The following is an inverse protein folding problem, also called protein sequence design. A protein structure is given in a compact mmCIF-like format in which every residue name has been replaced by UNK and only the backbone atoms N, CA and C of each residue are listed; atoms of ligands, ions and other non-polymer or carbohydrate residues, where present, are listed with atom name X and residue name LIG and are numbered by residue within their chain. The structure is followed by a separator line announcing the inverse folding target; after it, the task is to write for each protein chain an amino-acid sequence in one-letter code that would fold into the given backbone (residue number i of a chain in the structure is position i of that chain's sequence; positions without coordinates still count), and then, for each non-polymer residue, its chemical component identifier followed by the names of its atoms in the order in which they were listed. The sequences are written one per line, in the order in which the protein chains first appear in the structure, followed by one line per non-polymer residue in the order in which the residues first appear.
data_IF_110295831624
#
_entry.id   IF_110295831624
#
_cell.length_a   1.000
_cell.length_b   1.000
_cell.length_c   1.000
_cell.angle_alpha   90.00
_cell.angle_beta   90.00
_cell.angle_gamma   90.00
#
_symmetry.space_group_name_H-M   'P 1'
#
loop_
_entity.id
_entity.type
_entity.pdbx_description
1 polymer ?
#
# COMPACT_ATOMS: atom_id res chain seq x y z
N UNK A 1 -61.07 -11.48 -48.32
CA UNK A 1 -61.44 -10.99 -49.97
C UNK A 1 -60.85 -10.01 -50.63
N UNK A 2 -59.35 -9.91 -50.94
CA UNK A 2 -59.23 -9.26 -52.24
C UNK A 2 -59.13 -7.63 -52.37
N UNK A 3 -58.47 -6.56 -52.78
CA UNK A 3 -57.69 -6.61 -53.57
C UNK A 3 -57.03 -5.02 -52.88
N UNK A 4 -55.70 -4.87 -53.20
CA UNK A 4 -55.05 -3.96 -53.69
C UNK A 4 -55.37 -1.99 -54.09
N UNK A 5 -55.20 -0.90 -54.06
CA UNK A 5 -54.17 -0.05 -55.40
C UNK A 5 -53.95 1.04 -54.40
N UNK A 6 -52.64 1.59 -54.08
CA UNK A 6 -51.45 1.64 -54.96
C UNK A 6 -51.58 3.07 -56.27
N UNK A 7 -51.09 4.22 -55.86
CA UNK A 7 -50.61 4.84 -56.72
C UNK A 7 -50.16 6.50 -55.69
N UNK A 8 -48.99 6.73 -55.21
CA UNK A 8 -48.06 7.04 -56.16
C UNK A 8 -47.51 8.80 -56.39
N UNK A 9 -46.59 9.31 -56.16
CA UNK A 9 -45.42 10.39 -56.44
C UNK A 9 -45.84 11.34 -55.83
N UNK A 10 -44.84 11.85 -54.72
CA UNK A 10 -43.87 12.14 -54.78
C UNK A 10 -43.74 13.54 -54.71
N UNK A 11 -43.21 14.69 -53.48
CA UNK A 11 -43.46 15.83 -52.65
C UNK A 11 -42.61 16.94 -53.65
N UNK A 12 -43.08 18.08 -53.62
CA UNK A 12 -42.58 19.35 -54.54
C UNK A 12 -41.14 19.63 -54.04
N UNK A 13 -40.47 20.02 -54.93
CA UNK A 13 -40.04 21.58 -54.92
C UNK A 13 -39.04 22.34 -53.48
N UNK A 14 -37.83 22.64 -53.28
CA UNK A 14 -37.13 23.98 -53.40
C UNK A 14 -36.84 24.52 -52.44
N UNK A 15 -35.96 24.98 -51.54
CA UNK A 15 -35.24 26.47 -51.57
C UNK A 15 -34.18 26.41 -51.26
N UNK A 16 -33.12 27.05 -51.42
CA UNK A 16 -31.84 27.64 -51.35
C UNK A 16 -30.66 27.35 -50.18
N UNK A 17 -29.68 27.05 -50.85
CA UNK A 17 -28.54 27.66 -50.30
C UNK A 17 -28.05 28.26 -49.34
N UNK A 18 -27.60 27.85 -48.40
CA UNK A 18 -26.14 28.86 -47.56
C UNK A 18 -24.76 27.91 -47.94
N UNK A 19 -24.17 28.71 -48.16
CA UNK A 19 -22.56 28.31 -48.28
C UNK A 19 -22.28 28.34 -46.43
N UNK A 20 -21.51 27.37 -45.89
CA UNK A 20 -20.80 27.16 -44.89
C UNK A 20 -19.57 26.30 -44.64
N UNK A 21 -18.60 26.51 -44.99
CA UNK A 21 -17.64 25.82 -45.29
C UNK A 21 -17.10 25.69 -43.84
N UNK A 22 -18.25 23.94 -43.75
CA UNK A 22 -17.05 23.23 -42.53
C UNK A 22 -15.98 22.86 -42.85
N UNK A 23 -14.76 23.50 -42.55
CA UNK A 23 -13.60 23.09 -42.23
C UNK A 23 -13.64 21.75 -41.34
N UNK A 24 -14.19 20.80 -41.38
CA UNK A 24 -13.78 19.29 -40.45
C UNK A 24 -12.33 19.19 -40.60
N UNK A 25 -11.95 19.88 -39.23
CA UNK A 25 -10.80 19.83 -38.77
C UNK A 25 -10.97 18.41 -37.98
N UNK A 26 -10.35 17.30 -39.55
CA UNK A 26 -9.53 15.98 -39.12
C UNK A 26 -8.14 16.08 -38.39
N UNK A 27 -8.97 16.32 -37.06
CA UNK A 27 -7.91 15.88 -35.25
C UNK A 27 -6.79 14.69 -35.64
N UNK A 28 -6.27 15.08 -36.55
CA UNK A 28 -5.05 13.75 -37.33
C UNK A 28 -4.79 13.06 -36.19
N UNK A 29 -5.24 11.83 -36.15
CA UNK A 29 -4.71 10.43 -34.86
C UNK A 29 -3.50 10.45 -34.78
N UNK A 30 -2.47 10.63 -33.76
CA UNK A 30 -1.42 11.02 -33.46
C UNK A 30 -1.05 9.37 -33.18
N UNK A 31 -0.59 8.77 -34.95
CA UNK A 31 0.00 7.14 -35.10
C UNK A 31 1.11 7.20 -34.78
N UNK A 32 1.92 8.04 -33.83
CA UNK A 32 2.93 7.31 -32.45
C UNK A 32 3.24 6.42 -31.70
N UNK A 33 4.10 5.29 -31.90
CA UNK A 33 3.93 4.56 -30.71
C UNK A 33 4.20 5.31 -29.39
N UNK A 34 3.40 5.22 -28.31
CA UNK A 34 3.34 5.68 -27.13
C UNK A 34 4.40 4.24 -26.53
N UNK A 35 5.72 5.31 -25.40
CA UNK A 35 6.69 4.53 -25.22
C UNK A 35 7.10 5.39 -24.12
N UNK A 36 7.58 4.86 -22.68
CA UNK A 36 7.98 5.46 -21.68
C UNK A 36 9.89 5.65 -22.03
N UNK A 37 9.84 6.69 -21.64
CA UNK A 37 11.36 7.01 -22.02
C UNK A 37 11.94 7.75 -20.52
N UNK A 38 13.14 7.17 -20.30
CA UNK A 38 13.96 7.98 -19.00
C UNK A 38 14.91 8.47 -19.88
N UNK A 39 15.36 9.19 -18.72
CA UNK A 39 16.44 10.49 -19.02
C UNK A 39 17.99 9.98 -19.00
N UNK A 40 19.20 9.67 -19.57
CA UNK A 40 20.20 9.00 -19.34
C UNK A 40 21.15 9.81 -18.28
N UNK A 41 21.39 8.88 -17.23
CA UNK A 41 22.32 9.44 -16.71
C UNK A 41 23.45 10.00 -16.95
N UNK A 42 24.38 11.11 -16.95
CA UNK A 42 25.20 12.05 -17.42
C UNK A 42 26.58 11.12 -17.02
N UNK A 43 27.52 10.64 -18.13
CA UNK A 43 28.57 9.85 -18.01
C UNK A 43 29.03 10.28 -16.97
N UNK A 44 29.63 11.65 -16.38
CA UNK A 44 30.23 11.93 -15.33
C UNK A 44 29.77 11.81 -13.79
N UNK A 45 28.37 11.03 -13.61
CA UNK A 45 27.72 10.28 -12.45
C UNK A 45 27.80 9.10 -12.59
N UNK A 46 29.37 8.90 -11.46
CA UNK A 46 29.45 7.39 -11.66
C UNK A 46 29.38 6.62 -10.26
N UNK A 47 29.29 7.35 -9.31
CA UNK A 47 28.81 6.65 -8.62
C UNK A 47 27.62 6.43 -8.23
N UNK A 48 26.98 4.82 -7.72
CA UNK A 48 25.80 4.65 -7.81
C UNK A 48 24.95 4.80 -7.01
N UNK A 49 25.45 5.42 -5.97
CA UNK A 49 23.71 6.20 -4.62
C UNK A 49 23.63 7.48 -6.07
N UNK A 50 24.42 8.35 -6.25
CA UNK A 50 24.45 9.32 -6.88
C UNK A 50 23.41 9.13 -8.46
N UNK A 51 23.83 8.30 -9.07
CA UNK A 51 23.02 7.26 -10.09
C UNK A 51 21.68 7.13 -9.66
N UNK A 52 21.30 6.45 -8.70
CA UNK A 52 20.23 6.07 -8.24
C UNK A 52 19.56 7.61 -7.75
N UNK A 53 19.86 7.89 -7.33
CA UNK A 53 19.67 9.59 -7.16
C UNK A 53 18.99 10.44 -8.13
N UNK A 54 19.86 10.32 -8.92
CA UNK A 54 19.71 11.40 -10.55
C UNK A 54 18.16 10.58 -10.88
N UNK A 55 18.71 9.31 -11.37
CA UNK A 55 17.22 8.05 -11.98
C UNK A 55 15.84 8.62 -11.42
N UNK A 56 15.91 8.92 -9.83
CA UNK A 56 14.06 9.20 -9.12
C UNK A 56 14.03 10.18 -9.24
N UNK A 57 15.06 11.20 -9.72
CA UNK A 57 14.57 12.67 -9.59
C UNK A 57 14.30 13.42 -11.22
N UNK A 58 14.87 12.19 -12.03
CA UNK A 58 14.83 12.57 -13.73
C UNK A 58 14.17 11.71 -14.23
N UNK A 59 13.39 10.77 -13.38
CA UNK A 59 12.72 9.33 -14.29
C UNK A 59 11.15 9.84 -14.85
N UNK A 60 10.57 10.75 -14.55
CA UNK A 60 9.46 11.34 -15.21
C UNK A 60 9.37 12.61 -16.40
N UNK A 61 11.01 13.19 -16.53
CA UNK A 61 11.31 14.46 -17.02
C UNK A 61 10.42 14.21 -18.55
N UNK A 62 10.27 13.13 -19.70
CA UNK A 62 9.86 13.33 -20.83
C UNK A 62 8.82 12.65 -20.91
N UNK A 63 7.79 12.47 -19.29
CA UNK A 63 6.89 11.63 -19.65
C UNK A 63 5.28 12.52 -19.86
N UNK A 64 5.03 12.87 -20.16
CA UNK A 64 3.34 13.83 -20.72
C UNK A 64 2.33 13.50 -19.64
N UNK A 65 2.09 14.47 -18.62
CA UNK A 65 1.30 14.00 -17.57
C UNK A 65 -0.16 14.21 -18.01
N UNK A 66 -0.66 14.82 -19.25
CA UNK A 66 -1.91 15.51 -19.60
C UNK A 66 -2.64 14.75 -20.75
N UNK A 67 -1.70 14.05 -21.58
CA UNK A 67 -2.33 12.78 -22.22
C UNK A 67 -2.41 11.56 -21.75
N UNK A 68 -3.70 11.83 -21.16
CA UNK A 68 -5.09 10.86 -20.47
C UNK A 68 -4.70 9.01 -21.57
N UNK A 69 -4.46 9.09 -22.73
CA UNK A 69 -4.58 8.20 -23.14
C UNK A 69 -3.27 6.89 -22.44
N UNK A 70 -2.01 7.27 -21.50
CA UNK A 70 -1.40 6.52 -20.96
C UNK A 70 -1.94 6.04 -19.40
N UNK A 71 -3.71 6.13 -19.31
CA UNK A 71 -4.26 5.96 -18.41
C UNK A 71 -4.80 4.52 -18.93
N UNK A 72 -4.83 3.76 -20.20
CA UNK A 72 -5.41 2.94 -20.63
C UNK A 72 -4.84 2.09 -21.15
N UNK A 73 -3.12 2.29 -21.01
CA UNK A 73 -1.70 1.53 -21.22
C UNK A 73 -0.77 1.29 -20.54
N UNK A 74 -1.80 0.17 -19.34
CA UNK A 74 -0.64 -0.41 -18.36
C UNK A 74 0.58 -0.71 -18.74
N UNK A 75 0.44 -1.84 -19.36
CA UNK A 75 2.39 -2.53 -20.12
C UNK A 75 3.10 -1.03 -20.14
N UNK A 76 2.76 0.24 -19.73
CA UNK A 76 3.99 1.72 -20.14
C UNK A 76 3.96 2.04 -18.71
N UNK A 77 2.72 2.79 -18.70
CA UNK A 77 2.22 3.46 -17.26
C UNK A 77 2.66 2.58 -16.09
N UNK A 78 1.93 1.39 -15.39
CA UNK A 78 2.03 1.04 -14.78
C UNK A 78 3.71 -0.05 -14.39
N UNK A 79 4.06 -0.54 -15.72
CA UNK A 79 5.16 -0.89 -15.59
C UNK A 79 6.47 0.30 -15.10
N UNK A 80 6.13 1.97 -15.20
CA UNK A 80 6.85 2.68 -15.55
C UNK A 80 6.80 3.17 -13.80
N UNK A 81 5.88 2.95 -13.26
CA UNK A 81 5.67 3.38 -11.57
C UNK A 81 6.35 1.97 -10.97
N UNK A 82 5.86 0.74 -11.30
CA UNK A 82 6.55 -0.33 -10.45
C UNK A 82 8.09 -0.48 -10.48
N UNK A 83 8.40 0.09 -12.07
CA UNK A 83 9.89 0.22 -11.85
C UNK A 83 10.81 1.46 -11.18
N UNK A 84 9.98 2.53 -10.81
CA UNK A 84 10.08 3.54 -10.17
C UNK A 84 10.12 3.64 -8.93
N UNK A 85 9.14 2.78 -8.14
CA UNK A 85 9.51 2.12 -7.10
C UNK A 85 10.78 1.47 -6.45
N UNK A 86 10.64 0.27 -7.44
CA UNK A 86 11.59 -0.10 -7.10
C UNK A 86 13.39 0.60 -7.12
N UNK A 87 13.52 1.31 -7.68
CA UNK A 87 14.60 2.40 -7.69
C UNK A 87 14.94 2.77 -6.27
N UNK A 88 13.47 2.99 -5.60
CA UNK A 88 13.31 3.88 -4.08
C UNK A 88 14.33 3.43 -3.19
N UNK A 89 14.38 1.87 -3.06
CA UNK A 89 15.36 0.82 -2.39
C UNK A 89 16.86 1.55 -2.62
N UNK A 90 17.25 2.53 -3.48
CA UNK A 90 18.58 2.24 -3.67
C UNK A 90 19.09 4.54 -3.44
N UNK A 91 17.86 4.80 -2.65
CA UNK A 91 18.23 5.55 -2.67
C UNK A 91 17.70 6.42 -1.33
N UNK A 92 18.36 7.25 -0.19
CA UNK A 92 18.00 8.33 0.95
C UNK A 92 15.97 7.93 1.25
N UNK A 93 15.79 7.68 2.42
CA UNK A 93 14.36 8.18 2.65
C UNK A 93 13.74 9.39 2.10
N UNK A 94 14.89 10.65 2.27
CA UNK A 94 14.19 11.61 2.40
C UNK A 94 14.14 12.30 0.60
N UNK A 95 14.95 11.66 -0.39
CA UNK A 95 14.93 11.76 -1.67
C UNK A 95 13.84 10.84 -2.17
N UNK A 96 13.40 9.71 -1.74
CA UNK A 96 12.52 9.28 -2.32
C UNK A 96 10.82 10.09 -2.10
N UNK A 97 11.39 10.50 -0.97
CA UNK A 97 10.25 11.03 -0.18
C UNK A 97 9.90 12.53 -1.22
N UNK A 98 10.77 12.91 -1.59
CA UNK A 98 10.56 14.27 -2.33
C UNK A 98 10.50 14.13 -3.67
N UNK A 99 11.12 12.97 -4.33
CA UNK A 99 10.98 12.18 -5.89
C UNK A 99 9.37 11.74 -6.15
N UNK A 100 8.70 11.17 -5.32
CA UNK A 100 7.38 10.83 -4.73
C UNK A 100 6.03 12.08 -5.07
N UNK A 101 6.40 13.21 -3.93
CA UNK A 101 5.98 14.08 -4.35
C UNK A 101 5.83 15.10 -5.67
N UNK A 102 7.24 14.77 -6.04
CA UNK A 102 7.32 15.32 -7.23
C UNK A 102 7.04 14.79 -8.37
N UNK A 103 6.80 13.95 -8.65
CA UNK A 103 6.20 12.72 -9.35
C UNK A 103 4.51 13.21 -9.34
N UNK A 104 3.59 13.11 -8.00
CA UNK A 104 2.14 13.60 -7.96
C UNK A 104 2.02 14.95 -8.15
N UNK A 105 3.31 15.93 -8.02
CA UNK A 105 2.76 17.06 -8.83
C UNK A 105 2.89 17.44 -9.77
N UNK A 106 3.91 16.46 -10.87
CA UNK A 106 3.54 16.65 -11.96
C UNK A 106 2.15 15.91 -12.70
N UNK A 107 2.05 14.87 -11.93
CA UNK A 107 0.96 14.23 -12.38
C UNK A 107 -0.76 14.95 -12.11
N UNK A 108 -0.51 15.68 -10.82
CA UNK A 108 -1.85 17.32 -10.89
C UNK A 108 -2.09 18.11 -12.29
N UNK A 109 -1.57 17.70 -13.10
CA UNK A 109 -1.32 18.43 -14.46
C UNK A 109 -3.03 17.74 -15.36
N UNK A 110 -3.31 17.12 -14.87
CA UNK A 110 -4.51 16.50 -15.52
C UNK A 110 -5.29 15.75 -13.86
N UNK A 111 -6.54 15.98 -13.86
CA UNK A 111 -7.42 15.33 -12.15
C UNK A 111 -7.83 13.95 -12.45
N UNK A 112 -7.97 13.01 -13.98
CA UNK A 112 -8.04 11.83 -14.04
C UNK A 112 -6.70 11.17 -13.94
N UNK A 113 -5.74 12.03 -14.85
CA UNK A 113 -4.20 11.19 -14.31
C UNK A 113 -4.02 10.99 -13.08
N UNK A 114 -3.88 12.43 -12.61
CA UNK A 114 -3.43 12.50 -10.71
C UNK A 114 -4.35 11.15 -9.91
N UNK A 115 -5.16 10.72 -10.34
CA UNK A 115 -6.40 10.06 -9.44
C UNK A 115 -6.10 8.69 -10.14
N UNK A 116 -5.66 8.22 -11.03
CA UNK A 116 -5.05 7.03 -11.68
C UNK A 116 -4.02 6.62 -11.59
N UNK A 117 -2.92 7.76 -11.06
CA UNK A 117 -1.64 7.57 -10.69
C UNK A 117 -1.77 7.18 -8.84
N UNK A 118 -2.12 8.01 -8.21
CA UNK A 118 -2.97 7.19 -6.70
C UNK A 118 -3.04 6.44 -6.55
N UNK A 119 -4.06 5.95 -6.94
CA UNK A 119 -4.44 4.60 -7.09
C UNK A 119 -3.85 3.35 -7.45
N UNK A 120 -2.56 3.65 -8.98
CA UNK A 120 -1.71 2.66 -8.87
C UNK A 120 -0.69 2.79 -7.20
N UNK A 121 -0.53 3.50 -6.86
CA UNK A 121 0.44 3.65 -5.68
C UNK A 121 -0.30 2.87 -4.71
N UNK A 122 -1.25 2.97 -4.44
CA UNK A 122 -2.54 2.17 -3.10
C UNK A 122 -2.32 0.36 -3.50
N UNK A 123 -2.20 0.47 -5.07
CA UNK A 123 -2.33 -1.10 -5.23
C UNK A 123 -0.89 -1.90 -4.96
N UNK A 124 0.06 -0.86 -5.29
CA UNK A 124 1.78 -1.28 -4.76
C UNK A 124 2.14 -1.07 -3.43
N UNK A 125 1.46 -0.13 -3.10
CA UNK A 125 2.29 0.21 -1.90
C UNK A 125 1.29 -0.13 -0.42
N UNK A 126 0.06 -0.14 -1.00
CA UNK A 126 -0.59 -0.32 0.30
C UNK A 126 -1.64 -1.93 0.41
N UNK A 127 -2.20 -2.06 -0.85
CA UNK A 127 -2.80 -3.19 -1.08
C UNK A 127 -1.71 -4.15 -0.19
N UNK A 128 -2.25 -5.19 0.75
CA UNK A 128 -1.66 -6.29 1.73
C UNK A 128 -1.33 -7.30 0.52
N UNK A 129 -1.86 -7.57 -0.19
CA UNK A 129 -1.18 -8.70 -1.47
C UNK A 129 -0.72 -8.46 -2.01
N UNK A 130 0.31 -7.08 -2.13
CA UNK A 130 0.97 -6.72 -2.81
C UNK A 130 2.68 -6.81 -2.24
N UNK A 131 3.73 -7.63 -2.74
CA UNK A 131 4.68 -7.54 -2.66
C UNK A 131 5.44 -6.45 -2.52
N UNK A 132 5.10 -5.23 -3.03
CA UNK A 132 5.91 -3.74 -3.04
C UNK A 132 5.54 -2.89 -1.88
N UNK A 133 4.85 -3.85 -1.29
CA UNK A 133 4.10 -2.91 -0.15
C UNK A 133 4.80 -2.08 0.98
N UNK A 134 4.87 -0.41 1.28
CA UNK A 134 6.06 -0.54 1.72
C UNK A 134 5.26 1.22 2.22
N UNK A 135 4.48 1.14 3.48
CA UNK A 135 4.18 2.66 4.11
C UNK A 135 5.16 3.76 3.97
N UNK A 136 5.92 3.72 4.53
CA UNK A 136 6.80 4.82 4.22
C UNK A 136 7.19 5.04 3.05
N UNK A 137 6.35 4.33 1.50
CA UNK A 137 6.46 5.33 0.38
C UNK A 137 5.24 5.36 0.25
N UNK A 138 4.15 5.13 0.82
CA UNK A 138 2.49 5.22 0.42
C UNK A 138 2.43 6.85 1.02
N UNK A 139 3.27 7.22 2.41
CA UNK A 139 2.74 8.01 3.21
C UNK A 139 2.78 9.56 2.34
N UNK A 140 4.01 9.87 1.74
CA UNK A 140 4.39 10.76 0.60
C UNK A 140 3.32 11.11 -0.52
N UNK A 141 2.53 9.54 -1.02
CA UNK A 141 1.16 9.68 -1.78
C UNK A 141 -0.06 10.40 -1.38
N UNK A 142 0.03 10.20 -0.22
CA UNK A 142 -1.36 10.31 0.62
C UNK A 142 -1.22 12.00 0.98
N UNK A 143 -0.24 12.42 1.58
CA UNK A 143 0.22 13.69 1.57
C UNK A 143 0.03 14.21 0.42
N UNK A 144 0.45 14.11 -0.91
CA UNK A 144 0.50 14.69 -1.98
C UNK A 144 -1.10 14.33 -2.31
N UNK A 145 -1.84 13.53 -2.25
CA UNK A 145 -3.30 13.56 -2.39
C UNK A 145 -4.09 14.73 -1.34
N UNK A 146 -3.91 14.91 -0.65
CA UNK A 146 -4.20 15.33 0.42
C UNK A 146 -4.54 17.28 0.18
N UNK A 147 -3.10 17.47 -0.53
CA UNK A 147 -2.42 18.68 -1.09
C UNK A 147 -3.13 19.04 -2.30
N UNK A 148 -3.73 17.92 -2.95
CA UNK A 148 -4.00 18.51 -4.37
C UNK A 148 -4.99 19.22 -4.71
N UNK A 149 -5.04 20.45 -5.33
CA UNK A 149 -6.06 21.13 -5.21
C UNK A 149 -7.15 20.40 -6.68
N UNK A 150 -6.71 19.44 -7.26
CA UNK A 150 -7.64 18.65 -8.30
C UNK A 150 -8.76 17.88 -8.33
N UNK A 151 -8.34 17.45 -6.62
CA UNK A 151 -9.27 16.83 -6.30
C UNK A 151 -9.86 17.64 -4.99
N UNK A 152 -11.37 16.82 -5.12
CA UNK A 152 -12.21 17.55 -4.49
C UNK A 152 -12.45 16.53 -3.10
N UNK A 153 -12.98 17.29 -1.75
CA UNK A 153 -12.93 17.16 -0.60
C UNK A 153 -13.50 15.47 -0.22
N UNK A 154 -14.01 15.23 -0.99
CA UNK A 154 -15.07 13.93 -1.06
C UNK A 154 -14.11 13.19 -0.89
N UNK A 155 -12.82 13.30 -2.19
CA UNK A 155 -11.97 12.21 -2.74
C UNK A 155 -10.71 12.82 -1.53
N UNK A 156 -10.75 13.20 -0.80
CA UNK A 156 -9.78 13.07 0.10
C UNK A 156 -10.04 12.48 1.70
N UNK A 157 -11.50 12.16 1.87
CA UNK A 157 -11.47 11.74 3.02
C UNK A 157 -11.00 10.57 3.20
N UNK A 158 -10.80 9.37 2.47
CA UNK A 158 -10.53 8.39 2.25
C UNK A 158 -8.98 8.34 2.89
N UNK A 159 -8.22 8.74 1.94
CA UNK A 159 -6.79 9.28 2.30
C UNK A 159 -6.72 9.47 3.25
N UNK A 160 -7.39 11.09 3.40
CA UNK A 160 -6.69 11.17 5.07
C UNK A 160 -7.01 10.06 6.37
N UNK A 161 -7.93 9.33 6.16
CA UNK A 161 -8.11 8.78 7.12
C UNK A 161 -6.81 7.23 7.38
N UNK A 162 -6.40 6.72 5.90
CA UNK A 162 -5.68 6.61 6.14
C UNK A 162 -4.00 6.65 6.41
N UNK A 163 -3.85 8.30 6.06
CA UNK A 163 -2.49 8.86 6.28
C UNK A 163 -2.78 8.87 8.37
N UNK A 164 -3.97 9.37 8.55
CA UNK A 164 -4.03 8.93 10.34
C UNK A 164 -3.75 7.38 10.56
N UNK A 165 -3.99 6.22 10.32
CA UNK A 165 -3.68 5.19 10.26
C UNK A 165 -2.12 4.58 9.99
N UNK A 166 -1.98 5.53 9.02
CA UNK A 166 -0.25 4.74 8.41
C UNK A 166 0.61 5.64 9.85
N UNK A 167 0.35 7.00 9.91
CA UNK A 167 1.34 7.46 11.12
C UNK A 167 1.19 6.79 12.59
N UNK A 168 -0.17 6.05 12.95
CA UNK A 168 0.01 4.91 14.29
C UNK A 168 1.43 4.03 14.14
N UNK A 169 1.92 4.02 15.34
CA UNK A 169 2.94 2.72 15.41
C UNK A 169 4.34 3.01 14.37
N UNK A 170 4.69 4.13 13.65
CA UNK A 170 5.72 4.31 13.05
C UNK A 170 6.63 3.98 13.71
N UNK A 171 7.81 3.28 12.45
CA UNK A 171 9.26 2.13 12.87
C UNK A 171 10.05 3.34 13.32
N UNK A 172 10.83 3.84 14.67
CA UNK A 172 11.15 4.16 15.47
C UNK A 172 10.39 4.90 16.66
N UNK A 173 9.22 4.99 16.67
CA UNK A 173 8.24 5.48 17.51
C UNK A 173 7.72 4.65 18.00
N UNK A 174 7.58 5.12 19.63
CA UNK A 174 6.55 3.86 20.74
C UNK A 174 5.09 3.27 19.61
N UNK A 175 4.87 2.13 20.24
CA UNK A 175 4.26 1.83 19.96
C UNK A 175 2.44 2.45 20.54
N UNK A 176 1.37 2.06 20.66
CA UNK A 176 0.47 2.17 20.99
C UNK A 176 0.24 1.49 22.26
N UNK A 177 0.12 1.48 23.57
CA UNK A 177 -0.35 0.54 24.57
C UNK A 177 -1.88 -0.39 23.91
N UNK A 178 -1.91 -1.28 24.40
CA UNK A 178 -3.02 -1.39 24.52
C UNK A 178 -3.12 -3.18 25.91
N UNK A 179 -4.68 -3.07 26.34
CA UNK A 179 -4.51 -3.68 26.96
C UNK A 179 -5.12 -5.84 26.17
N UNK A 180 -4.60 -6.41 26.64
CA UNK A 180 -5.33 -8.09 26.37
C UNK A 180 -5.71 -9.00 27.65
N UNK A 181 -6.53 -9.80 26.99
CA UNK A 181 -7.00 -10.69 28.35
C UNK A 181 -6.19 -11.99 27.47
N UNK A 182 -6.40 -13.02 28.59
CA UNK A 182 -5.82 -14.34 28.55
C UNK A 182 -6.96 -15.19 28.14
N UNK A 183 -6.56 -16.33 28.11
CA UNK A 183 -7.71 -17.62 28.34
C UNK A 183 -8.47 -17.75 29.81
N UNK A 184 -7.46 -17.52 30.71
CA UNK A 184 -7.93 -17.77 32.29
C UNK A 184 -8.33 -16.29 32.69
N UNK A 185 -8.98 -15.52 31.93
CA UNK A 185 -9.33 -14.26 32.57
C UNK A 185 -8.64 -13.16 33.05
N UNK A 186 -7.19 -13.65 33.51
CA UNK A 186 -6.08 -12.10 33.03
C UNK A 186 -6.04 -11.32 32.50
N UNK A 187 -5.84 -10.25 32.54
CA UNK A 187 -5.56 -8.89 31.73
C UNK A 187 -3.80 -8.11 31.91
N UNK A 188 -3.16 -8.26 31.06
CA UNK A 188 -2.08 -7.66 30.96
C UNK A 188 -2.17 -6.32 29.90
N UNK A 189 -1.14 -5.55 29.39
CA UNK A 189 -0.71 -4.97 28.61
C UNK A 189 0.72 -5.15 28.04
N UNK A 190 0.42 -4.34 26.84
CA UNK A 190 1.41 -4.53 25.93
C UNK A 190 3.28 -4.03 26.77
N UNK A 191 2.81 -3.04 27.17
CA UNK A 191 4.17 -2.50 27.74
C UNK A 191 4.44 -3.20 29.17
N UNK A 192 3.83 -4.02 29.96
CA UNK A 192 3.81 -4.92 30.92
C UNK A 192 4.53 -6.23 30.00
N UNK A 193 4.73 -6.76 29.19
CA UNK A 193 5.60 -7.38 28.55
C UNK A 193 7.08 -7.15 28.36
N UNK A 194 7.59 -7.88 29.27
CA UNK A 194 9.18 -7.92 29.66
C UNK A 194 10.11 -8.52 28.39
N UNK A 195 10.74 -8.17 27.53
CA UNK A 195 11.49 -8.69 26.75
C UNK A 195 12.48 -7.94 25.99
N UNK A 196 13.87 -8.48 25.50
CA UNK A 196 14.77 -7.10 24.59
C UNK A 196 13.91 -6.89 23.09
N UNK A 197 13.38 -8.53 22.64
CA UNK A 197 12.57 -8.16 21.70
C UNK A 197 10.78 -8.51 21.53
N UNK A 198 9.74 -7.88 21.84
CA UNK A 198 8.28 -8.45 21.54
C UNK A 198 8.18 -8.33 20.28
N UNK A 199 7.79 -9.90 19.76
CA UNK A 199 6.79 -10.07 18.26
C UNK A 199 5.17 -9.25 18.87
N UNK A 200 4.72 -9.05 18.05
CA UNK A 200 3.35 -8.52 17.94
C UNK A 200 2.89 -9.46 17.38
N UNK A 201 1.69 -10.75 16.98
CA UNK A 201 1.46 -11.55 16.24
C UNK A 201 -0.49 -11.06 15.93
N UNK A 202 -0.60 -9.83 14.82
CA UNK A 202 -2.26 -10.01 14.85
C UNK A 202 -2.89 -11.36 14.09
N UNK A 203 -3.62 -12.14 14.84
CA UNK A 203 -4.20 -13.36 14.02
C UNK A 203 -5.32 -13.29 14.07
N UNK A 204 -5.91 -14.27 13.22
CA UNK A 204 -7.71 -15.17 13.45
C UNK A 204 -7.53 -16.49 13.40
N UNK A 205 -8.64 -17.11 14.48
CA UNK A 205 -8.23 -18.20 14.20
C UNK A 205 -8.60 -19.66 12.79
N UNK A 206 -9.75 -19.02 11.74
CA UNK A 206 -9.96 -19.07 10.58
C UNK A 206 -9.32 -18.78 9.48
N UNK A 207 -8.05 -18.30 9.64
CA UNK A 207 -6.87 -17.73 8.93
C UNK A 207 -5.95 -18.85 7.97
N UNK A 208 -6.09 -19.40 7.01
CA UNK A 208 -4.25 -20.11 6.86
C UNK A 208 -3.32 -19.52 6.68
N UNK A 209 -3.18 -18.18 6.49
CA UNK A 209 -2.25 -17.59 6.87
C UNK A 209 -1.52 -17.36 7.90
N UNK A 210 -2.31 -17.43 8.79
CA UNK A 210 -1.94 -16.99 10.31
C UNK A 210 -1.55 -18.45 10.79
N UNK A 211 -1.76 -19.38 10.13
CA UNK A 211 -1.41 -20.99 10.44
C UNK A 211 -0.06 -21.10 9.61
N UNK A 212 -0.23 -20.77 8.75
CA UNK A 212 1.49 -21.08 8.03
C UNK A 212 2.38 -19.92 8.92
N UNK A 213 2.15 -18.79 9.27
CA UNK A 213 2.69 -18.23 10.14
C UNK A 213 3.15 -18.21 11.39
N UNK A 214 2.32 -18.95 11.80
CA UNK A 214 2.55 -20.11 13.03
C UNK A 214 3.48 -21.09 13.18
N UNK A 215 2.96 -21.81 11.56
CA UNK A 215 3.88 -22.60 11.83
C UNK A 215 5.78 -22.32 11.41
N UNK A 216 5.63 -21.23 10.50
CA UNK A 216 6.76 -20.61 10.15
C UNK A 216 7.57 -20.12 11.66
N UNK A 217 7.37 -19.84 12.59
CA UNK A 217 7.44 -18.92 13.59
C UNK A 217 8.01 -19.63 14.33
N UNK A 218 7.04 -21.10 15.12
CA UNK A 218 7.03 -22.12 16.00
C UNK A 218 8.50 -23.09 15.03
N UNK A 219 8.48 -23.36 14.64
CA UNK A 219 9.56 -24.35 13.45
C UNK A 219 11.19 -23.71 13.21
N UNK A 220 11.14 -22.23 12.95
CA UNK A 220 12.28 -21.41 12.83
C UNK A 220 13.87 -21.64 14.36
N UNK A 221 14.66 -22.50 14.33
CA UNK A 221 15.50 -22.58 14.91
C UNK A 221 16.29 -21.24 15.58
N UNK A 222 16.02 -20.33 15.30
CA UNK A 222 16.43 -19.09 15.73
C UNK A 222 15.50 -18.39 16.92
N UNK A 223 14.25 -18.07 15.98
CA UNK A 223 13.15 -17.75 17.05
C UNK A 223 13.06 -19.04 18.21
N UNK A 224 13.24 -20.02 18.11
CA UNK A 224 13.47 -20.79 19.06
C UNK A 224 14.68 -20.92 19.85
N UNK A 225 15.46 -20.34 19.42
CA UNK A 225 16.75 -20.12 20.49
C UNK A 225 16.32 -18.77 21.27
N UNK A 226 15.75 -17.92 20.37
CA UNK A 226 16.13 -16.55 20.90
C UNK A 226 14.68 -16.26 22.62
N UNK A 227 13.65 -17.51 22.12
CA UNK A 227 12.82 -17.69 23.35
C UNK A 227 13.37 -18.35 24.08
N UNK A 228 13.78 -18.97 23.94
CA UNK A 228 14.20 -20.45 25.36
C UNK A 228 15.21 -19.47 26.01
N UNK A 229 16.17 -18.42 25.20
CA UNK A 229 17.35 -17.21 25.76
C UNK A 229 16.57 -16.16 26.50
N UNK A 230 15.16 -16.07 26.66
CA UNK A 230 14.52 -15.34 27.09
C UNK A 230 14.78 -13.70 26.55
N UNK A 231 14.83 -13.32 25.39
CA UNK A 231 15.38 -12.42 24.42
C UNK A 231 14.14 -12.13 23.09
N UNK A 232 13.38 -12.89 23.26
CA UNK A 232 12.23 -12.57 22.32
C UNK A 232 11.48 -13.21 22.69
N UNK A 233 9.87 -12.27 23.01
CA UNK A 233 8.52 -13.12 23.40
C UNK A 233 7.47 -12.75 22.28
N UNK A 234 6.49 -13.58 21.74
CA UNK A 234 5.45 -13.55 21.18
C UNK A 234 4.44 -13.42 21.92
N UNK A 235 3.52 -12.15 21.31
CA UNK A 235 2.28 -11.59 21.96
C UNK A 235 1.51 -11.86 20.71
N UNK A 236 0.88 -13.31 20.83
CA UNK A 236 -0.66 -13.69 19.88
C UNK A 236 -1.78 -12.78 19.95
N UNK A 237 -2.05 -11.83 19.62
CA UNK A 237 -3.43 -10.93 19.73
C UNK A 237 -4.53 -11.80 18.79
N UNK A 238 -5.89 -11.99 18.97
CA UNK A 238 -6.89 -11.98 18.51
C UNK A 238 -7.83 -10.58 18.41
N UNK A 239 -8.00 -9.61 17.63
CA UNK A 239 -8.72 -8.48 17.87
C UNK A 239 -10.20 -8.59 17.42
N UNK A 240 -10.48 -9.53 17.03
CA UNK A 240 -12.24 -9.89 17.02
C UNK A 240 -13.02 -10.35 17.58
N UNK A 241 -14.13 -10.21 17.51
CA UNK A 241 -15.59 -10.42 18.96
C UNK A 241 -15.70 -12.32 18.93
N UNK A 242 -15.59 -12.94 18.27
CA UNK A 242 -16.01 -14.88 17.48
C UNK A 242 -14.77 -15.23 18.66
N UNK A 243 -14.93 -15.58 20.43
CA UNK A 243 -14.14 -15.60 21.62
C UNK A 243 -14.63 -17.59 21.29
N UNK A 244 -15.43 -17.66 20.57
CA UNK A 244 -15.90 -19.22 20.90
C UNK A 244 -14.68 -20.13 20.02
N UNK A 245 -14.68 -19.14 18.49
CA UNK A 245 -13.72 -19.73 17.89
C UNK A 245 -11.93 -19.80 18.28
N UNK A 246 -12.21 -18.18 18.63
CA UNK A 246 -10.59 -17.81 18.78
C UNK A 246 -10.04 -19.26 20.77
N UNK A 247 -10.98 -19.76 21.46
CA UNK A 247 -11.08 -20.65 22.40
C UNK A 247 -10.89 -22.07 22.02
N UNK A 248 -11.56 -22.04 20.90
CA UNK A 248 -11.13 -23.47 19.96
C UNK A 248 -9.67 -23.99 19.50
N UNK A 249 -9.15 -22.41 18.71
CA UNK A 249 -8.10 -23.00 17.87
C UNK A 249 -7.20 -22.46 19.40
N UNK A 250 -7.27 -22.03 20.58
CA UNK A 250 -5.60 -22.47 21.73
C UNK A 250 -4.79 -23.26 21.33
N UNK A 251 -5.40 -24.62 21.34
CA UNK A 251 -4.55 -25.77 20.79
C UNK A 251 -3.53 -25.53 20.06
N UNK A 252 -4.22 -24.50 18.83
CA UNK A 252 -3.36 -24.78 17.72
C UNK A 252 -1.90 -23.52 17.80
N UNK A 253 -2.18 -22.69 18.76
CA UNK A 253 -1.36 -21.66 19.19
C UNK A 253 -0.08 -22.53 19.81
N UNK A 254 1.68 -22.13 20.09
CA UNK A 254 2.49 -22.76 21.15
C UNK A 254 2.34 -22.22 21.97
N UNK A 255 2.09 -23.09 23.08
CA UNK A 255 2.25 -22.73 24.76
C UNK A 255 2.95 -22.25 24.98
N UNK A 256 4.06 -21.74 24.62
CA UNK A 256 5.09 -20.95 24.65
C UNK A 256 4.69 -19.45 24.51
N UNK A 257 3.73 -19.13 23.83
CA UNK A 257 3.09 -17.80 23.69
C UNK A 257 2.64 -17.06 24.47
N UNK A 258 2.09 -16.08 24.26
CA UNK A 258 0.82 -14.86 25.38
C UNK A 258 0.20 -15.10 24.27
N UNK A 259 -0.98 -15.77 24.42
CA UNK A 259 -1.94 -16.15 23.76
C UNK A 259 -3.26 -15.34 24.08
N UNK A 260 -3.69 -14.23 23.54
CA UNK A 260 -4.66 -13.65 24.36
C UNK A 260 -5.82 -13.15 22.93
N UNK A 261 -6.80 -12.46 23.43
CA UNK A 261 -7.67 -11.53 22.51
C UNK A 261 -7.91 -9.98 23.58
N UNK A 262 -8.70 -9.17 22.49
CA UNK A 262 -8.85 -7.96 22.72
C UNK A 262 -10.42 -8.07 23.15
N UNK A 263 -10.74 -8.08 24.92
CA UNK A 263 -12.23 -7.77 25.13
C UNK A 263 -12.85 -6.89 24.65
N UNK A 264 -12.11 -6.10 24.36
CA UNK A 264 -13.21 -4.74 24.20
C UNK A 264 -12.96 -4.70 22.79
N UNK A 265 -12.57 -5.20 21.80
CA UNK A 265 -12.62 -5.07 20.62
C UNK A 265 -12.32 -3.68 20.17
N UNK A 266 -11.05 -2.73 21.58
CA UNK A 266 -10.55 -1.42 20.91
C UNK A 266 -9.63 -1.70 19.50
N UNK A 267 -8.97 -2.82 19.52
CA UNK A 267 -7.41 -2.54 18.46
C UNK A 267 -8.66 -2.35 16.83
N UNK A 268 -9.61 -3.00 17.02
CA UNK A 268 -9.88 -3.06 15.59
C UNK A 268 -11.16 -1.57 15.57
N UNK A 269 -12.00 -1.33 16.79
CA UNK A 269 -12.91 -0.19 16.65
C UNK A 269 -12.49 1.04 16.76
N UNK A 270 -11.04 1.15 17.35
CA UNK A 270 -10.65 2.56 17.70
C UNK A 270 -9.43 2.65 16.79
N UNK A 271 -9.18 1.93 15.79
CA UNK A 271 -7.76 1.43 14.55
C UNK A 271 -6.57 1.93 15.21
N UNK A 272 -6.31 1.37 16.16
CA UNK A 272 -5.12 1.97 17.17
C UNK A 272 -4.11 1.37 16.69
N UNK A 273 -4.20 0.15 15.86
CA UNK A 273 -3.52 -0.58 14.98
C UNK A 273 -3.81 -0.51 13.23
N UNK A 274 -2.90 -0.79 12.38
CA UNK A 274 -3.53 -0.78 11.09
C UNK A 274 -3.52 -2.09 10.95
N UNK A 275 -4.76 -3.15 11.30
CA UNK A 275 -5.05 -3.96 10.81
C UNK A 275 -6.29 -4.52 9.52
N UNK A 276 -5.57 -4.28 8.69
CA UNK A 276 -6.03 -3.42 7.20
C UNK A 276 -6.19 -5.50 6.76
N UNK A 277 -5.29 -5.96 7.20
CA UNK A 277 -4.79 -7.41 6.70
C UNK A 277 -4.65 -8.10 7.97
N UNK A 278 -5.11 -9.39 8.37
CA UNK A 278 -4.32 -10.67 9.36
C UNK A 278 -4.00 -12.02 8.21
N UNK A 279 -3.19 -12.39 8.65
CA UNK A 279 -1.86 -12.03 9.80
C UNK A 279 -0.98 -10.80 10.02
N UNK A 280 -0.74 -10.12 10.96
CA UNK A 280 0.21 -8.43 10.81
C UNK A 280 1.37 -9.17 11.76
N UNK A 281 2.31 -8.36 11.67
CA UNK A 281 3.47 -8.62 12.40
C UNK A 281 3.97 -7.35 12.78
N UNK A 282 4.20 -7.43 14.05
CA UNK A 282 4.99 -6.01 14.36
C UNK A 282 6.04 -6.37 15.51
N UNK A 283 7.58 -5.75 15.38
CA UNK A 283 8.51 -6.41 15.97
C UNK A 283 8.82 -5.25 16.67
N UNK A 284 8.53 -5.40 18.27
CA UNK A 284 9.10 -4.10 19.05
C UNK A 284 10.41 -4.40 19.96
N UNK A 285 11.10 -3.22 20.41
CA UNK A 285 11.85 -3.00 21.19
C UNK A 285 12.07 -3.70 22.55
N UNK A 286 13.13 -3.49 23.30
CA UNK A 286 12.61 -3.42 24.91
C UNK A 286 11.83 -2.39 25.72
N UNK A 287 11.99 -1.22 24.94
CA UNK A 287 11.35 -0.23 25.27
C UNK A 287 9.71 0.35 24.69
N UNK A 288 9.09 -0.91 23.58
CA UNK A 288 8.39 -0.99 22.46
C UNK A 288 8.58 0.17 21.63
N UNK A 289 9.20 0.68 20.92
CA UNK A 289 9.60 0.97 20.15
C UNK A 289 9.72 0.43 19.05
N UNK A 290 8.79 0.77 18.03
CA UNK A 290 8.72 -0.04 16.55
C UNK A 290 9.56 -0.37 15.75
N UNK A 291 10.11 -1.47 15.58
CA UNK A 291 11.47 -2.02 15.09
C UNK A 291 10.88 -2.20 13.06
N UNK A 292 9.61 -2.92 13.29
CA UNK A 292 9.24 -3.47 11.77
C UNK A 292 7.46 -3.39 12.44
N UNK A 293 7.46 -2.79 11.10
CA UNK A 293 5.84 -2.64 10.77
C UNK A 293 4.68 -3.44 9.79
N UNK A 294 3.97 -4.10 10.09
CA UNK A 294 3.31 -4.55 8.63
C UNK A 294 4.25 -5.21 8.08
N UNK A 295 5.73 -6.15 8.40
CA UNK A 295 6.15 -7.04 7.62
C UNK A 295 5.69 -8.81 7.33
N UNK A 296 6.35 -9.02 6.12
CA UNK A 296 6.43 -10.33 6.45
C UNK A 296 7.14 -11.02 7.20
N UNK A 297 7.21 -12.89 7.03
CA UNK A 297 7.68 -13.23 7.89
C UNK A 297 9.64 -13.62 7.36
N UNK A 298 9.77 -13.28 5.86
CA UNK A 298 11.11 -13.16 5.74
C UNK A 298 11.86 -12.14 5.78
N UNK A 299 11.08 -10.87 6.27
CA UNK A 299 11.56 -9.68 6.53
C UNK A 299 11.77 -9.38 7.88
N UNK A 300 11.06 -10.40 9.00
CA UNK A 300 11.27 -10.28 10.32
C UNK A 300 12.76 -11.26 10.28
N UNK A 301 13.05 -12.17 8.78
CA UNK A 301 13.99 -13.57 9.41
C UNK A 301 15.39 -12.83 9.24
N UNK A 302 15.28 -12.06 8.09
CA UNK A 302 16.32 -10.94 7.81
C UNK A 302 16.60 -10.28 8.73
N UNK A 303 16.09 -9.34 9.27
CA UNK A 303 16.38 -8.64 10.63
C UNK A 303 16.80 -9.15 12.01
N UNK A 304 16.51 -10.36 12.26
CA UNK A 304 17.00 -11.34 13.34
C UNK A 304 18.04 -11.75 13.00
N UNK A 305 18.10 -11.97 11.59
CA UNK A 305 19.81 -12.74 11.28
C UNK A 305 21.12 -11.51 11.44
N UNK A 306 20.41 -10.37 10.93
CA UNK A 306 21.65 -9.25 11.16
C UNK A 306 21.36 -8.78 12.62
N UNK A 307 20.87 -9.11 13.29
CA UNK A 307 20.86 -8.81 14.54
C UNK A 307 21.68 -10.12 15.80
N UNK A 308 22.12 -11.47 15.15
CA UNK A 308 22.55 -12.00 15.75
C UNK A 308 23.92 -12.35 15.21
N UNK A 309 24.45 -12.01 14.09
CA UNK A 309 25.75 -11.74 13.40
C UNK A 309 26.19 -10.53 13.75
#
# INVERSE_FOLDING_TARGET
MIVRILCLLAFALIFNSCHGQQTAKTEKEDTTPRTFEMVAVPSMITDPGERAKYLVQHYWDKFDFTDTAYIHLPDITEQALTNYIDLMKYVTPEVATSSIKGMMHKAAADSSFFAHMAGLYEKYLYDPNSPMRDESLYIPVLESVLAAPVLDEVNKIRPAHLLELALKNRVGEPAIDFTYTLADGKTGTLYNVKADYLLLFFYNPDCHACKEITEQLSGDPLIGRMMSDKKLKILAVYPDEDLEAWRKHIPDVPAAWINSYDNTVSLKNDEIYDLKAIPTLYLLDKTKKVILKDVTFNQLMEFMQMQTN
#
